data_IF_848750601105
#
_entry.id   IF_848750601105
#
_cell.length_a   1.000
_cell.length_b   1.000
_cell.length_c   1.000
_cell.angle_alpha   90.00
_cell.angle_beta   90.00
_cell.angle_gamma   90.00
#
_symmetry.space_group_name_H-M   'P 1'
#
loop_
_entity.id
_entity.type
_entity.pdbx_description
1 polymer ?
#
# COMPACT_ATOMS: atom_id res chain seq x y z
N UNK A 1 37.41 -29.45 0.67
CA UNK A 1 36.67 -28.81 0.16
C UNK A 1 35.89 -28.20 1.33
N UNK A 2 36.35 -27.18 2.39
CA UNK A 2 35.50 -27.14 3.49
C UNK A 2 34.79 -25.86 2.86
N UNK A 3 33.16 -26.41 3.62
CA UNK A 3 32.10 -26.29 3.29
C UNK A 3 31.61 -24.96 4.94
N UNK A 4 31.88 -23.57 4.31
CA UNK A 4 31.44 -22.46 5.46
C UNK A 4 30.46 -22.58 5.71
N UNK A 5 29.64 -23.23 6.18
CA UNK A 5 27.73 -22.75 7.16
C UNK A 5 27.83 -21.43 7.93
N UNK A 6 27.63 -20.68 6.35
CA UNK A 6 26.90 -19.27 6.97
C UNK A 6 25.91 -19.62 8.25
N UNK A 7 26.06 -19.68 9.33
CA UNK A 7 25.57 -19.38 10.55
C UNK A 7 24.18 -18.17 10.58
N UNK A 8 23.74 -18.15 9.71
CA UNK A 8 22.46 -17.14 9.73
C UNK A 8 21.92 -17.34 11.01
N UNK A 9 21.87 -16.20 11.82
CA UNK A 9 21.86 -16.47 12.87
C UNK A 9 20.11 -15.35 13.37
N UNK A 10 18.88 -16.60 14.12
CA UNK A 10 17.69 -16.18 14.03
C UNK A 10 17.80 -14.73 13.91
N UNK A 11 16.47 -13.89 13.97
CA UNK A 11 16.00 -12.79 14.95
C UNK A 11 15.95 -12.90 16.22
N UNK A 12 16.71 -12.86 16.97
CA UNK A 12 16.73 -13.14 18.27
C UNK A 12 15.84 -11.94 18.84
N UNK A 13 14.62 -12.03 19.34
CA UNK A 13 14.02 -10.88 20.04
C UNK A 13 13.88 -11.23 21.40
N UNK A 14 14.89 -9.80 21.83
CA UNK A 14 15.10 -9.25 23.44
C UNK A 14 14.01 -10.17 24.67
N UNK A 15 14.67 -11.03 25.08
CA UNK A 15 13.60 -12.07 26.30
C UNK A 15 12.84 -11.19 27.49
N UNK A 16 13.54 -9.79 27.10
CA UNK A 16 13.44 -8.59 28.41
C UNK A 16 12.28 -7.73 27.89
N UNK A 17 11.11 -7.18 28.29
CA UNK A 17 10.23 -6.49 27.95
C UNK A 17 10.52 -5.05 28.66
N UNK A 18 12.07 -4.45 28.18
CA UNK A 18 11.92 -3.50 28.25
C UNK A 18 11.20 -2.31 27.98
N UNK A 19 10.71 -1.03 29.20
CA UNK A 19 10.00 -0.19 28.60
C UNK A 19 10.55 0.77 27.47
N UNK A 20 9.86 1.60 26.55
CA UNK A 20 10.23 2.40 25.86
C UNK A 20 10.88 3.36 26.54
N UNK A 21 12.26 4.04 26.38
CA UNK A 21 13.00 5.54 26.61
C UNK A 21 12.29 6.28 25.65
N UNK A 22 12.94 7.86 25.76
CA UNK A 22 11.74 8.78 25.37
C UNK A 22 12.84 9.20 24.47
N UNK A 23 14.41 8.64 23.89
CA UNK A 23 14.61 8.09 22.36
C UNK A 23 14.02 7.30 21.45
N UNK A 24 13.19 6.43 22.41
CA UNK A 24 12.46 5.51 21.06
C UNK A 24 11.01 5.46 21.09
N UNK A 25 11.05 7.28 21.38
CA UNK A 25 9.16 7.74 21.10
C UNK A 25 9.41 7.84 19.55
N UNK A 26 10.68 8.93 18.84
CA UNK A 26 10.46 9.30 17.45
C UNK A 26 10.17 8.06 16.83
N UNK A 27 10.86 6.94 16.99
CA UNK A 27 11.17 5.60 16.05
C UNK A 27 9.42 5.28 16.35
N UNK A 28 8.96 5.12 17.28
CA UNK A 28 7.54 4.84 17.54
C UNK A 28 6.59 5.57 16.97
N UNK A 29 6.41 6.10 16.85
CA UNK A 29 5.54 7.64 16.70
C UNK A 29 5.72 7.06 15.08
N UNK A 30 6.25 7.23 14.55
CA UNK A 30 7.26 6.89 13.31
C UNK A 30 6.56 5.50 12.56
N UNK A 31 7.05 4.53 12.96
CA UNK A 31 6.06 3.32 12.86
C UNK A 31 4.86 3.26 12.81
N UNK A 32 4.51 3.41 14.26
CA UNK A 32 2.44 3.81 14.44
C UNK A 32 1.98 4.62 13.00
N UNK A 33 2.57 5.27 12.37
CA UNK A 33 2.04 6.32 11.27
C UNK A 33 2.26 5.60 10.01
N UNK A 34 3.32 4.83 10.17
CA UNK A 34 3.21 3.98 8.95
C UNK A 34 2.51 2.69 8.90
N UNK A 35 2.16 2.76 9.89
CA UNK A 35 1.33 0.93 10.12
C UNK A 35 0.02 1.51 10.25
N UNK A 36 -0.27 2.64 10.48
CA UNK A 36 -2.25 3.19 10.25
C UNK A 36 -1.88 3.27 8.79
N UNK A 37 -0.83 3.98 8.10
CA UNK A 37 -0.89 4.37 6.85
C UNK A 37 -1.43 3.10 6.00
N UNK A 38 -0.63 1.46 6.19
CA UNK A 38 -0.75 0.51 5.65
C UNK A 38 -1.95 0.00 5.47
N UNK A 39 -2.33 -0.34 6.70
CA UNK A 39 -3.62 -0.39 7.10
C UNK A 39 -4.72 0.25 6.50
N UNK A 40 -4.79 1.36 6.39
CA UNK A 40 -5.76 2.63 5.64
C UNK A 40 -5.63 2.39 4.15
N UNK A 41 -3.80 1.69 3.71
CA UNK A 41 -3.92 1.70 2.40
C UNK A 41 -4.81 0.62 1.17
N UNK A 42 -5.17 -0.51 1.93
CA UNK A 42 -5.97 -1.29 0.90
C UNK A 42 -7.32 -0.64 0.84
N UNK A 43 -8.23 -0.03 2.03
CA UNK A 43 -9.40 0.58 2.29
C UNK A 43 -9.05 1.88 1.06
N UNK A 44 -8.22 2.64 1.23
CA UNK A 44 -7.71 3.81 -0.19
C UNK A 44 -7.69 3.45 -1.34
N UNK A 45 -7.38 2.32 -1.50
CA UNK A 45 -6.89 1.42 -2.80
C UNK A 45 -8.52 1.41 -3.24
N UNK A 46 -8.96 0.10 -2.34
CA UNK A 46 -10.54 0.12 -2.81
C UNK A 46 -11.58 1.09 -2.98
N UNK A 47 -11.33 2.52 -2.24
CA UNK A 47 -11.85 3.32 -2.37
C UNK A 47 -11.87 4.28 -3.74
N UNK A 48 -10.76 4.38 -4.18
CA UNK A 48 -10.12 4.70 -5.18
C UNK A 48 -10.42 3.86 -6.72
N UNK A 49 -10.57 2.65 -6.32
CA UNK A 49 -11.05 1.86 -7.33
C UNK A 49 -12.85 2.12 -7.89
N UNK A 50 -13.65 2.16 -6.64
CA UNK A 50 -14.57 2.41 -6.85
C UNK A 50 -14.80 4.11 -7.39
N UNK A 51 -14.52 4.92 -7.34
CA UNK A 51 -14.73 6.05 -7.72
C UNK A 51 -13.81 6.11 -8.96
N UNK A 52 -13.31 5.31 -9.08
CA UNK A 52 -12.56 5.23 -10.93
C UNK A 52 -13.78 4.68 -11.91
N UNK A 53 -14.10 3.44 -11.60
CA UNK A 53 -15.32 2.42 -11.99
C UNK A 53 -16.56 3.46 -12.26
N UNK A 54 -16.82 4.22 -11.14
CA UNK A 54 -18.27 5.13 -11.01
C UNK A 54 -17.81 6.60 -12.28
N UNK A 55 -16.90 6.97 -12.16
CA UNK A 55 -16.62 8.13 -12.93
C UNK A 55 -16.61 7.55 -14.55
N UNK A 56 -15.92 6.13 -14.67
CA UNK A 56 -15.62 5.66 -15.99
C UNK A 56 -17.13 5.39 -16.09
N UNK A 57 -18.31 5.06 -15.79
CA UNK A 57 -19.73 4.55 -15.48
C UNK A 57 -20.52 5.83 -16.40
N UNK A 58 -19.93 6.96 -15.64
CA UNK A 58 -20.51 8.38 -16.05
C UNK A 58 -20.11 9.15 -17.73
N UNK A 59 -19.14 8.21 -18.00
CA UNK A 59 -18.35 8.62 -19.01
C UNK A 59 -17.06 9.24 -19.13
N UNK A 60 -17.00 9.73 -18.14
CA UNK A 60 -15.40 10.65 -18.23
C UNK A 60 -14.41 9.72 -18.96
N UNK A 61 -13.89 10.18 -19.57
CA UNK A 61 -12.78 9.70 -20.16
C UNK A 61 -11.34 9.64 -19.45
N UNK A 62 -9.93 8.46 -19.48
CA UNK A 62 -8.83 7.86 -18.81
C UNK A 62 -8.00 9.57 -18.66
N UNK A 63 -8.57 10.58 -19.84
CA UNK A 63 -7.87 11.79 -20.24
C UNK A 63 -8.40 12.86 -19.66
N UNK A 64 -9.35 12.58 -19.17
CA UNK A 64 -9.87 13.77 -18.24
C UNK A 64 -9.53 13.72 -17.00
N UNK A 65 -9.60 12.32 -16.81
CA UNK A 65 -9.73 11.87 -14.86
C UNK A 65 -7.81 12.15 -14.97
N UNK A 66 -7.19 11.95 -15.74
CA UNK A 66 -5.52 12.31 -15.77
C UNK A 66 -5.29 13.69 -16.01
N UNK A 67 -5.92 14.26 -16.18
CA UNK A 67 -5.92 15.88 -15.94
C UNK A 67 -6.38 16.85 -14.55
N UNK A 68 -7.57 15.84 -14.01
CA UNK A 68 -8.39 16.39 -12.85
C UNK A 68 -7.52 15.78 -11.60
N UNK A 69 -6.73 14.64 -11.76
CA UNK A 69 -6.01 13.63 -10.67
C UNK A 69 -4.89 14.52 -10.54
N UNK A 70 -4.21 15.06 -11.62
CA UNK A 70 -2.86 15.48 -12.26
C UNK A 70 -1.44 13.93 -12.12
N UNK A 71 -1.96 13.32 -13.01
CA UNK A 71 -1.56 11.82 -13.21
C UNK A 71 -1.48 11.41 -14.64
N UNK A 72 -0.23 10.78 -14.95
CA UNK A 72 -0.22 10.70 -15.94
C UNK A 72 -1.38 9.56 -16.91
N UNK A 73 -1.88 9.65 -17.93
CA UNK A 73 -2.85 9.12 -18.63
C UNK A 73 -3.07 7.34 -18.50
N UNK A 74 -2.20 6.82 -19.00
CA UNK A 74 -1.16 5.74 -18.94
C UNK A 74 -1.81 4.79 -17.41
N UNK A 75 -1.50 5.84 -16.24
CA UNK A 75 -1.51 5.62 -14.70
C UNK A 75 -3.44 5.00 -14.94
N UNK A 76 -3.71 5.94 -15.27
CA UNK A 76 -5.78 6.19 -14.88
C UNK A 76 -6.02 5.03 -16.24
N UNK A 77 -5.58 4.65 -17.05
CA UNK A 77 -5.76 3.50 -18.10
C UNK A 77 -5.70 2.05 -17.48
N UNK A 78 -4.89 2.36 -16.94
CA UNK A 78 -3.68 0.79 -15.88
C UNK A 78 -5.12 0.99 -14.66
N UNK A 79 -5.46 1.76 -13.99
CA UNK A 79 -6.19 2.19 -12.45
C UNK A 79 -7.67 0.93 -13.23
N UNK A 80 -8.54 1.98 -14.07
CA UNK A 80 -9.52 1.91 -14.62
C UNK A 80 -9.71 -0.06 -15.37
N UNK A 81 -8.61 -0.60 -16.06
CA UNK A 81 -8.65 -2.16 -16.48
C UNK A 81 -8.16 -2.86 -15.55
N UNK A 82 -7.54 -2.64 -13.89
CA UNK A 82 -7.27 -3.38 -12.80
C UNK A 82 -8.04 -2.99 -12.30
N UNK A 83 -9.31 -2.30 -11.93
CA UNK A 83 -10.46 -2.18 -11.03
C UNK A 83 -11.91 -3.03 -11.58
N UNK A 84 -11.76 -2.88 -13.25
CA UNK A 84 -12.92 -3.88 -13.84
C UNK A 84 -12.47 -5.08 -14.17
N UNK A 85 -10.82 -5.82 -14.01
CA UNK A 85 -11.14 -7.10 -13.36
C UNK A 85 -10.92 -7.74 -12.00
N UNK A 86 -10.86 -6.61 -11.02
CA UNK A 86 -11.37 -6.68 -9.67
C UNK A 86 -12.82 -6.90 -9.39
N UNK A 87 -13.64 -5.99 -10.38
CA UNK A 87 -14.83 -6.22 -10.07
C UNK A 87 -15.68 -7.64 -10.82
N UNK A 88 -15.24 -7.93 -11.88
CA UNK A 88 -15.10 -9.48 -12.25
C UNK A 88 -15.09 -10.80 -11.44
N UNK A 89 -13.79 -10.82 -10.54
CA UNK A 89 -13.21 -12.12 -10.03
C UNK A 89 -14.14 -11.51 -8.67
N UNK A 90 -14.85 -10.56 -8.16
CA UNK A 90 -15.83 -10.54 -7.02
C UNK A 90 -17.45 -10.73 -7.03
N UNK A 91 -17.62 -11.04 -8.40
CA UNK A 91 -19.12 -11.89 -8.73
C UNK A 91 -18.99 -13.26 -9.19
#
# INVERSE_FOLDING_TARGET
>A
MTKHLICLTEPTMPKSRRLPTAEDKDLLDDLKATITAIENYDSLRSRRQRLILEANRRGLSARTLAEVVDRPEGTLINWVTQARADEADQK
#
